data_IF_615515336978
#
_entry.id   IF_615515336978
#
_cell.length_a   1.000
_cell.length_b   1.000
_cell.length_c   1.000
_cell.angle_alpha   90.00
_cell.angle_beta   90.00
_cell.angle_gamma   90.00
#
_symmetry.space_group_name_H-M   'P 1'
#
loop_
_entity.id
_entity.type
_entity.pdbx_description
1 polymer ?
#
# COMPACT_ATOMS: atom_id res chain seq x y z
N UNK A 1 59.67 -22.82 12.66
CA UNK A 1 59.82 -22.99 13.95
C UNK A 1 59.52 -22.80 15.20
N UNK A 2 58.54 -22.71 16.22
CA UNK A 2 57.89 -22.27 17.20
C UNK A 2 56.29 -21.43 16.42
N UNK A 3 55.32 -21.68 16.79
CA UNK A 3 54.75 -23.26 17.76
C UNK A 3 54.29 -22.75 19.05
N UNK A 4 52.70 -22.11 19.55
CA UNK A 4 52.32 -22.24 20.36
C UNK A 4 50.74 -21.72 20.03
N UNK A 5 49.87 -21.70 20.75
CA UNK A 5 49.24 -22.88 21.22
C UNK A 5 48.05 -22.76 22.39
N UNK A 6 46.37 -23.16 21.59
CA UNK A 6 45.30 -22.47 22.20
C UNK A 6 44.91 -21.34 22.76
N UNK A 7 43.78 -20.65 22.57
CA UNK A 7 42.77 -21.56 23.51
C UNK A 7 41.13 -21.29 22.80
N UNK A 8 40.41 -22.09 23.09
CA UNK A 8 38.74 -22.52 22.68
C UNK A 8 38.18 -21.96 23.24
N UNK A 9 36.82 -21.58 23.13
CA UNK A 9 35.87 -21.67 24.05
C UNK A 9 34.51 -21.32 23.20
N UNK A 10 33.42 -22.69 23.19
CA UNK A 10 32.31 -22.50 22.74
C UNK A 10 31.33 -22.21 23.85
N UNK A 11 30.43 -21.00 22.84
CA UNK A 11 28.90 -20.44 23.78
C UNK A 11 28.05 -21.80 22.70
N UNK A 12 27.38 -22.20 23.43
CA UNK A 12 25.95 -22.72 23.15
C UNK A 12 24.61 -22.26 23.77
N UNK A 13 23.70 -21.76 23.33
CA UNK A 13 22.50 -21.05 23.40
C UNK A 13 21.97 -21.78 24.82
N UNK A 14 21.09 -20.68 25.48
CA UNK A 14 20.81 -21.21 26.46
C UNK A 14 18.99 -21.44 26.38
N UNK A 15 18.49 -22.55 26.61
CA UNK A 15 17.49 -23.07 26.65
C UNK A 15 17.04 -22.53 27.74
N UNK A 16 15.66 -21.71 27.78
CA UNK A 16 14.94 -21.35 28.92
C UNK A 16 13.64 -21.90 28.94
N UNK A 17 12.84 -23.68 29.26
CA UNK A 17 11.97 -23.81 29.56
C UNK A 17 11.76 -23.61 30.96
N UNK A 18 10.39 -23.19 31.01
CA UNK A 18 8.91 -23.15 32.36
C UNK A 18 8.06 -23.59 31.91
N UNK A 19 8.30 -25.17 33.23
CA UNK A 19 6.93 -25.58 32.66
C UNK A 19 6.78 -25.79 34.42
N UNK A 20 5.71 -27.14 34.93
CA UNK A 20 5.50 -27.12 36.32
C UNK A 20 4.14 -25.49 36.87
N UNK A 21 3.34 -26.03 37.64
CA UNK A 21 2.73 -27.41 37.70
C UNK A 21 0.45 -27.01 37.71
N UNK A 22 0.37 -28.20 37.83
CA UNK A 22 -0.96 -28.58 38.72
C UNK A 22 -2.12 -27.61 39.31
N UNK A 23 -2.95 -27.92 38.67
CA UNK A 23 -4.20 -28.24 39.99
C UNK A 23 -5.32 -28.75 39.03
N UNK A 24 -5.61 -29.95 39.59
CA UNK A 24 -7.12 -30.81 39.09
C UNK A 24 -8.20 -30.92 39.93
N UNK A 25 -9.33 -31.00 39.25
CA UNK A 25 -10.92 -31.33 40.34
C UNK A 25 -11.47 -32.11 38.86
N UNK A 26 -11.78 -33.31 38.98
CA UNK A 26 -13.01 -34.26 38.62
C UNK A 26 -14.31 -33.31 39.02
N UNK A 27 -15.53 -33.95 39.08
CA UNK A 27 -16.69 -34.45 39.52
C UNK A 27 -17.58 -35.09 38.36
N UNK A 28 -17.58 -36.32 39.08
CA UNK A 28 -18.52 -37.13 38.43
C UNK A 28 -18.48 -38.22 39.78
N UNK A 29 -19.62 -38.20 39.82
CA UNK A 29 -21.19 -38.52 38.97
C UNK A 29 -22.71 -38.12 39.97
N UNK A 30 -24.05 -37.85 39.62
CA UNK A 30 -24.88 -38.14 40.29
C UNK A 30 -25.70 -38.58 39.00
N UNK A 31 -26.55 -39.37 38.90
CA UNK A 31 -27.65 -39.92 37.83
C UNK A 31 -29.25 -39.95 39.01
N UNK A 32 -29.76 -39.53 38.91
CA UNK A 32 -31.25 -39.68 39.55
C UNK A 32 -32.19 -40.22 38.05
N UNK A 33 -32.63 -41.15 38.92
CA UNK A 33 -33.71 -42.05 38.42
C UNK A 33 -35.34 -41.49 37.98
N UNK A 34 -36.24 -41.77 37.21
CA UNK A 34 -37.18 -41.64 37.07
C UNK A 34 -38.03 -42.76 37.52
N UNK A 35 -39.05 -42.20 38.48
CA UNK A 35 -40.02 -43.20 38.47
C UNK A 35 -41.53 -42.53 39.98
N UNK A 36 -42.66 -42.30 39.77
CA UNK A 36 -43.38 -42.81 39.28
C UNK A 36 -44.89 -41.41 39.54
N UNK A 37 -45.88 -41.64 38.87
CA UNK A 37 -47.08 -40.83 38.54
C UNK A 37 -47.74 -40.44 39.92
N UNK A 38 -47.95 -39.22 40.03
CA UNK A 38 -49.35 -39.12 40.50
C UNK A 38 -50.52 -37.92 39.50
N UNK A 39 -51.68 -37.83 39.43
CA UNK A 39 -52.51 -37.64 38.18
C UNK A 39 -53.55 -36.39 38.58
N UNK A 40 -53.16 -35.55 38.67
CA UNK A 40 -54.58 -34.48 38.47
C UNK A 40 -54.58 -33.39 37.65
N UNK A 41 -56.00 -32.78 37.58
CA UNK A 41 -56.68 -32.23 36.26
C UNK A 41 -55.98 -31.00 35.51
N UNK A 42 -56.57 -31.49 34.12
CA UNK A 42 -55.85 -29.86 33.17
C UNK A 42 -56.94 -28.62 33.50
N UNK A 43 -57.05 -27.86 34.12
CA UNK A 43 -57.94 -26.29 33.71
C UNK A 43 -57.68 -26.40 32.14
N UNK A 44 -58.92 -26.11 31.23
CA UNK A 44 -57.88 -25.16 30.03
C UNK A 44 -58.06 -24.08 29.87
N UNK A 45 -56.75 -23.38 29.98
CA UNK A 45 -56.24 -22.32 29.64
C UNK A 45 -56.62 -21.66 28.01
N UNK A 46 -57.74 -20.55 28.19
CA UNK A 46 -58.04 -19.76 27.01
C UNK A 46 -56.95 -19.44 26.33
N UNK A 47 -57.21 -19.97 25.07
CA UNK A 47 -55.61 -18.97 24.04
C UNK A 47 -55.79 -17.26 23.94
N UNK A 48 -54.43 -17.48 24.66
CA UNK A 48 -54.30 -15.79 25.26
C UNK A 48 -54.24 -14.96 24.15
N UNK A 49 -54.60 -13.68 24.10
CA UNK A 49 -54.68 -13.26 22.68
C UNK A 49 -53.12 -12.46 22.41
N UNK A 50 -52.87 -11.94 21.29
CA UNK A 50 -51.11 -11.65 20.87
C UNK A 50 -50.91 -10.45 21.57
N UNK A 51 -50.05 -10.82 22.13
CA UNK A 51 -49.26 -9.54 23.00
C UNK A 51 -48.96 -8.46 22.25
N UNK A 52 -49.58 -7.26 22.85
CA UNK A 52 -49.54 -6.13 21.11
C UNK A 52 -48.15 -5.90 21.09
N UNK A 53 -48.29 -5.44 19.77
CA UNK A 53 -47.27 -5.16 19.30
C UNK A 53 -46.68 -3.80 19.97
N UNK A 54 -45.24 -4.30 20.49
CA UNK A 54 -44.43 -3.29 21.20
C UNK A 54 -43.65 -2.18 20.07
N UNK A 55 -44.73 -1.04 19.89
CA UNK A 55 -44.15 0.22 19.11
C UNK A 55 -43.24 0.98 19.76
N UNK A 56 -42.09 0.04 19.41
CA UNK A 56 -40.60 0.83 20.06
C UNK A 56 -40.93 2.64 19.15
N UNK A 57 -40.14 3.31 20.19
CA UNK A 57 -39.83 4.75 19.57
C UNK A 57 -39.04 4.83 18.96
N UNK A 58 -38.31 3.64 18.40
CA UNK A 58 -37.05 4.03 17.41
C UNK A 58 -37.36 2.41 15.96
N UNK A 59 -36.51 2.59 14.98
CA UNK A 59 -36.19 1.80 14.53
C UNK A 59 -34.98 1.47 13.95
N UNK A 60 -33.99 0.52 13.64
CA UNK A 60 -32.69 0.05 13.41
C UNK A 60 -33.42 -0.50 12.15
N UNK A 61 -32.09 -0.29 11.07
CA UNK A 61 -32.13 -1.02 10.06
C UNK A 61 -30.60 -0.90 9.34
N UNK A 62 -30.34 -1.27 8.69
CA UNK A 62 -29.08 -2.23 7.94
C UNK A 62 -28.90 -2.23 6.77
N UNK A 63 -27.67 -2.59 5.70
CA UNK A 63 -27.90 -3.11 4.84
C UNK A 63 -26.51 -3.21 4.67
N UNK A 64 -25.92 -3.60 2.88
CA UNK A 64 -24.67 -3.56 1.87
C UNK A 64 -24.15 -2.09 1.66
N UNK A 65 -22.71 -1.80 1.34
CA UNK A 65 -22.37 -0.29 0.99
C UNK A 65 -22.07 -0.90 -0.47
N UNK A 66 -22.47 0.23 -1.59
CA UNK A 66 -22.30 0.14 -2.85
C UNK A 66 -20.78 0.00 -2.92
N UNK A 67 -20.01 -0.51 -3.82
CA UNK A 67 -18.56 -0.66 -3.88
C UNK A 67 -17.80 0.51 -4.33
N UNK A 68 -18.70 1.28 -5.14
CA UNK A 68 -17.75 2.87 -5.28
C UNK A 68 -18.02 3.90 -4.30
N UNK A 69 -18.11 3.66 -3.45
CA UNK A 69 -18.63 3.98 -1.61
C UNK A 69 -19.39 5.64 -2.26
N UNK A 70 -20.66 5.25 -2.55
CA UNK A 70 -22.12 6.09 -2.96
C UNK A 70 -23.27 6.24 -1.79
N UNK A 71 -23.54 5.14 -1.28
CA UNK A 71 -23.42 4.67 -0.40
C UNK A 71 -24.03 6.05 1.14
N UNK A 72 -24.48 6.97 1.08
CA UNK A 72 -24.90 8.00 1.56
C UNK A 72 -25.71 7.57 3.30
N UNK A 73 -25.16 7.85 4.24
CA UNK A 73 -26.01 7.37 5.46
C UNK A 73 -26.46 8.27 6.39
N UNK A 74 -25.96 9.39 6.29
CA UNK A 74 -26.15 10.70 7.08
C UNK A 74 -25.86 11.83 6.29
N UNK A 75 -26.81 12.69 6.34
CA UNK A 75 -26.09 14.43 5.48
C UNK A 75 -24.14 14.24 5.70
N UNK A 76 -24.07 14.48 6.70
CA UNK A 76 -22.66 14.20 7.34
C UNK A 76 -21.66 13.43 6.89
N UNK A 77 -22.31 12.01 6.58
CA UNK A 77 -21.53 10.45 6.38
C UNK A 77 -22.25 9.56 5.67
N UNK A 78 -21.28 8.77 5.00
CA UNK A 78 -21.15 7.34 4.52
C UNK A 78 -20.23 6.73 4.09
N UNK A 79 -20.73 5.54 3.52
CA UNK A 79 -19.45 4.50 3.28
C UNK A 79 -18.07 4.45 2.60
N UNK A 80 -17.16 4.59 3.29
CA UNK A 80 -15.83 4.12 2.46
C UNK A 80 -15.21 3.28 2.45
N UNK A 81 -15.40 2.41 1.43
CA UNK A 81 -15.10 1.11 1.08
C UNK A 81 -13.87 1.02 0.00
N UNK A 82 -13.02 0.65 0.85
CA UNK A 82 -12.01 0.44 0.71
C UNK A 82 -11.73 -0.37 -1.05
N UNK A 83 -10.95 0.56 -1.93
CA UNK A 83 -10.76 0.25 -3.33
C UNK A 83 -9.04 0.06 -3.11
N UNK A 84 -8.65 -1.24 -4.46
CA UNK A 84 -7.10 -0.95 -4.46
C UNK A 84 -7.14 -0.45 -5.70
N UNK A 85 -6.71 0.21 -6.22
CA UNK A 85 -6.37 1.31 -8.19
C UNK A 85 -5.17 0.36 -8.24
N UNK A 86 -5.23 -0.51 -9.35
CA UNK A 86 -4.01 -1.40 -9.65
C UNK A 86 -3.12 -0.59 -10.14
N UNK A 87 -2.04 -0.79 -9.47
CA UNK A 87 -0.79 0.24 -10.74
C UNK A 87 0.21 -0.55 -11.66
N UNK A 88 0.60 0.16 -12.61
CA UNK A 88 1.20 -0.26 -13.54
C UNK A 88 2.36 -1.25 -13.36
N UNK A 89 2.16 -2.79 -13.68
CA UNK A 89 3.12 -3.25 -13.29
C UNK A 89 4.46 -3.38 -14.14
N UNK A 90 5.18 -3.20 -13.56
CA UNK A 90 6.71 -2.77 -13.75
C UNK A 90 7.00 -4.27 -13.74
N UNK A 91 8.71 -3.95 -14.65
CA UNK A 91 9.86 -5.07 -14.61
C UNK A 91 10.23 -4.61 -13.34
N UNK A 92 11.20 -5.57 -12.29
CA UNK A 92 11.81 -5.28 -11.52
C UNK A 92 12.74 -4.50 -11.92
N UNK A 93 13.71 -4.30 -13.10
CA UNK A 93 14.45 -3.44 -13.51
C UNK A 93 13.33 -2.12 -13.66
N UNK A 94 12.36 -1.77 -14.30
CA UNK A 94 12.05 -0.57 -14.37
C UNK A 94 11.44 -0.50 -12.70
N UNK A 95 11.20 -0.98 -11.91
CA UNK A 95 11.09 -0.81 -10.25
C UNK A 95 12.30 -0.44 -10.00
N UNK A 96 13.80 -0.89 -10.18
CA UNK A 96 15.20 -0.65 -9.85
C UNK A 96 15.04 0.96 -10.01
N UNK A 97 15.07 0.63 -11.21
CA UNK A 97 14.94 2.65 -11.89
C UNK A 97 14.32 3.61 -10.94
N UNK A 98 12.50 3.03 -11.37
CA UNK A 98 11.57 4.04 -10.20
C UNK A 98 12.36 4.37 -8.86
N UNK A 99 12.84 3.21 -7.81
CA UNK A 99 13.36 3.55 -6.93
C UNK A 99 14.55 4.48 -6.80
N UNK A 100 15.70 3.85 -7.69
CA UNK A 100 17.16 4.81 -7.67
C UNK A 100 16.50 6.18 -8.20
N UNK A 101 15.55 6.22 -9.00
CA UNK A 101 15.64 7.92 -9.60
C UNK A 101 14.89 8.64 -8.47
N UNK A 102 13.58 8.19 -7.91
CA UNK A 102 12.99 8.55 -6.38
C UNK A 102 14.03 9.21 -5.64
N UNK A 103 14.99 8.36 -5.14
CA UNK A 103 16.03 8.84 -4.12
C UNK A 103 17.06 9.89 -5.10
N UNK A 104 17.42 10.11 -6.01
CA UNK A 104 18.51 10.21 -6.71
C UNK A 104 18.17 11.66 -7.68
N UNK A 105 17.04 11.97 -7.55
CA UNK A 105 16.53 13.10 -8.17
C UNK A 105 16.75 14.36 -7.08
N UNK A 106 16.70 13.94 -6.01
CA UNK A 106 16.79 14.67 -4.79
C UNK A 106 18.11 15.16 -4.51
N UNK A 107 19.48 14.36 -5.36
CA UNK A 107 20.45 14.45 -5.06
C UNK A 107 21.17 15.92 -5.35
N UNK A 108 21.62 16.90 -5.27
CA UNK A 108 22.01 18.39 -5.67
C UNK A 108 23.26 18.28 -6.59
N UNK A 109 22.42 18.55 -7.62
CA UNK A 109 23.76 18.96 -8.51
C UNK A 109 23.73 20.28 -9.72
N UNK A 110 25.07 20.87 -9.50
CA UNK A 110 25.62 22.18 -9.61
C UNK A 110 24.95 22.92 -11.12
N UNK A 111 24.42 21.91 -11.50
CA UNK A 111 24.21 21.64 -13.43
C UNK A 111 22.76 21.14 -13.60
N UNK A 112 22.11 21.27 -12.30
CA UNK A 112 20.53 21.02 -12.10
C UNK A 112 20.04 22.15 -12.55
N UNK A 113 19.08 22.59 -13.78
CA UNK A 113 18.66 23.61 -14.68
C UNK A 113 17.35 24.15 -13.72
N UNK A 114 16.69 23.74 -12.73
CA UNK A 114 15.71 23.68 -12.07
C UNK A 114 15.91 23.32 -11.06
N UNK A 115 15.02 23.68 -9.45
CA UNK A 115 14.95 23.06 -8.11
C UNK A 115 13.93 22.39 -8.16
N UNK A 116 13.30 21.81 -9.54
CA UNK A 116 12.21 20.84 -9.71
C UNK A 116 12.79 19.41 -9.19
N UNK A 117 12.03 19.14 -7.95
CA UNK A 117 12.24 17.59 -7.81
C UNK A 117 10.78 17.00 -7.69
N UNK A 118 10.75 15.71 -8.48
CA UNK A 118 9.83 14.74 -8.99
C UNK A 118 9.57 14.28 -7.53
N UNK A 119 8.18 13.93 -7.81
CA UNK A 119 7.10 12.49 -6.52
C UNK A 119 7.72 11.42 -7.04
N UNK A 120 7.63 10.09 -6.57
CA UNK A 120 7.60 8.70 -7.07
C UNK A 120 7.01 8.44 -7.95
N UNK A 121 5.45 8.90 -7.46
CA UNK A 121 4.22 9.18 -8.67
C UNK A 121 4.31 9.59 -10.53
N UNK A 122 5.42 10.87 -10.03
CA UNK A 122 5.93 11.39 -11.53
C UNK A 122 6.80 10.40 -12.37
N UNK A 123 7.60 9.96 -11.61
CA UNK A 123 8.64 9.02 -12.15
C UNK A 123 7.86 7.50 -12.20
N UNK A 124 6.84 6.90 -11.89
CA UNK A 124 6.29 5.85 -12.29
C UNK A 124 5.14 6.32 -13.22
N UNK A 125 4.21 7.45 -13.64
CA UNK A 125 4.02 7.88 -14.39
C UNK A 125 4.71 7.62 -16.20
N UNK A 126 5.73 8.12 -15.91
CA UNK A 126 6.40 8.18 -16.82
C UNK A 126 7.12 6.43 -17.17
N UNK A 127 7.59 5.68 -16.28
CA UNK A 127 7.51 4.13 -16.15
C UNK A 127 6.15 3.43 -16.52
N UNK A 128 5.00 3.87 -17.08
CA UNK A 128 3.97 3.49 -16.64
C UNK A 128 3.85 2.36 -17.76
N UNK A 129 4.61 2.06 -18.86
CA UNK A 129 4.28 1.25 -19.83
C UNK A 129 5.60 -0.10 -19.36
N UNK A 130 6.53 0.22 -18.98
CA UNK A 130 7.83 -0.84 -18.91
C UNK A 130 7.80 -1.99 -17.85
N UNK A 131 6.90 -3.02 -18.63
CA UNK A 131 6.65 -4.01 -17.65
C UNK A 131 7.61 -4.19 -18.27
N UNK A 132 7.43 -6.06 -17.95
CA UNK A 132 8.03 -7.28 -18.28
C UNK A 132 8.72 -7.61 -19.53
N UNK A 133 7.23 -7.08 -20.59
CA UNK A 133 7.01 -7.49 -22.21
C UNK A 133 8.05 -6.34 -22.48
N UNK A 134 7.76 -5.10 -22.51
CA UNK A 134 8.34 -3.93 -23.28
C UNK A 134 9.27 -3.52 -22.35
N UNK A 135 10.25 -3.86 -21.08
CA UNK A 135 10.92 -3.68 -20.75
C UNK A 135 11.90 -4.65 -20.05
N UNK A 136 12.43 -6.29 -20.14
CA UNK A 136 12.43 -7.32 -19.53
C UNK A 136 13.42 -6.82 -18.35
N UNK A 137 13.57 -8.00 -17.23
CA UNK A 137 14.81 -7.87 -16.25
C UNK A 137 15.85 -8.45 -17.11
N UNK A 138 16.93 -8.12 -17.17
CA UNK A 138 18.21 -8.48 -17.43
C UNK A 138 18.89 -9.20 -16.41
N UNK A 139 20.35 -10.12 -16.91
CA UNK A 139 20.95 -10.92 -16.13
C UNK A 139 21.89 -9.77 -15.55
N UNK A 140 21.86 -9.60 -14.03
CA UNK A 140 22.50 -9.00 -12.95
C UNK A 140 23.47 -9.83 -12.57
N UNK A 141 25.10 -9.45 -13.33
CA UNK A 141 26.04 -9.40 -12.54
C UNK A 141 26.29 -8.96 -11.02
N UNK A 142 27.13 -9.37 -10.25
CA UNK A 142 27.36 -8.93 -8.76
C UNK A 142 27.67 -7.44 -9.02
N UNK A 143 28.27 -6.82 -10.15
CA UNK A 143 28.73 -5.30 -10.02
C UNK A 143 27.32 -4.82 -9.87
N UNK A 144 26.22 -5.25 -10.86
CA UNK A 144 25.28 -4.59 -11.10
C UNK A 144 24.40 -4.81 -9.66
N UNK A 145 24.47 -6.03 -9.23
CA UNK A 145 23.47 -5.96 -7.78
C UNK A 145 23.84 -4.96 -6.77
N UNK A 146 25.36 -4.98 -6.53
CA UNK A 146 25.99 -4.09 -5.67
C UNK A 146 25.75 -2.37 -6.09
N UNK A 147 25.59 -2.49 -7.24
CA UNK A 147 25.00 -1.21 -7.99
C UNK A 147 23.59 -0.37 -7.65
N UNK A 148 22.85 -1.31 -7.81
CA UNK A 148 21.16 -1.45 -7.24
C UNK A 148 21.07 -1.39 -6.32
N UNK A 149 21.90 -2.20 -5.04
CA UNK A 149 21.19 -2.08 -3.65
C UNK A 149 22.27 -0.80 -2.92
N UNK A 150 23.40 -0.22 -3.68
CA UNK A 150 23.49 0.89 -2.75
C UNK A 150 23.42 1.83 -3.78
N UNK A 151 22.15 2.17 -4.52
CA UNK A 151 21.43 3.15 -5.29
C UNK A 151 20.20 3.31 -4.75
N UNK A 152 19.60 2.22 -4.42
CA UNK A 152 17.73 1.99 -3.82
C UNK A 152 17.99 2.25 -2.37
N UNK A 153 19.08 1.96 -1.53
CA UNK A 153 19.71 2.14 0.21
C UNK A 153 18.85 3.95 0.43
N UNK A 154 17.82 3.99 1.28
CA UNK A 154 17.31 4.99 1.77
C UNK A 154 18.89 5.65 2.45
N UNK A 155 18.97 4.96 3.43
CA UNK A 155 19.90 5.48 4.52
C UNK A 155 21.08 5.87 4.11
N UNK A 156 21.89 5.47 3.32
CA UNK A 156 23.56 5.96 2.27
C UNK A 156 22.98 6.44 1.68
N UNK A 157 23.19 7.90 1.32
CA UNK A 157 23.02 8.53 0.04
C UNK A 157 24.64 8.63 -1.08
N UNK A 158 25.33 8.29 -0.76
CA UNK A 158 26.85 7.96 -0.48
C UNK A 158 27.57 7.76 -2.07
N UNK A 159 26.70 6.76 -2.71
CA UNK A 159 26.98 6.22 -3.99
C UNK A 159 26.06 7.51 -5.10
N UNK A 160 24.66 7.74 -4.51
CA UNK A 160 24.09 8.43 -5.15
C UNK A 160 24.55 10.03 -5.25
N UNK A 161 25.16 10.24 -4.32
CA UNK A 161 26.09 11.64 -4.31
C UNK A 161 27.04 11.58 -5.35
N UNK A 162 27.74 10.37 -5.36
CA UNK A 162 29.15 10.54 -6.26
C UNK A 162 28.43 10.39 -7.82
N UNK A 163 27.28 9.64 -7.96
CA UNK A 163 27.02 9.23 -9.60
C UNK A 163 26.34 10.43 -9.99
N UNK A 164 25.04 10.58 -9.33
CA UNK A 164 24.32 11.89 -9.87
C UNK A 164 24.30 13.10 -9.35
N UNK A 165 25.17 13.43 -8.16
CA UNK A 165 25.52 14.89 -8.11
C UNK A 165 26.70 15.37 -8.49
N UNK A 166 27.58 14.64 -9.64
CA UNK A 166 27.98 15.29 -10.38
C UNK A 166 27.69 15.67 -11.88
N UNK A 167 28.92 16.28 -12.39
CA UNK A 167 28.86 17.16 -13.90
C UNK A 167 28.36 16.19 -14.90
N UNK A 168 28.96 15.09 -14.64
CA UNK A 168 29.44 14.37 -16.12
C UNK A 168 30.30 12.88 -16.01
N UNK A 169 29.50 11.80 -16.66
CA UNK A 169 30.16 10.06 -16.40
C UNK A 169 31.22 10.24 -15.77
N UNK A 170 30.82 8.89 -14.73
CA UNK A 170 31.69 8.38 -13.73
C UNK A 170 31.99 7.02 -13.63
N UNK A 171 33.20 6.31 -14.47
CA UNK A 171 33.96 4.93 -14.77
C UNK A 171 34.56 4.92 -13.21
N UNK A 172 34.49 3.63 -12.54
CA UNK A 172 33.56 2.08 -13.53
C UNK A 172 32.07 2.45 -12.50
N UNK A 173 31.89 3.29 -11.88
CA UNK A 173 30.72 3.20 -11.33
C UNK A 173 28.96 3.25 -11.87
N UNK A 174 29.29 4.08 -13.11
CA UNK A 174 28.16 4.37 -14.09
C UNK A 174 27.83 3.21 -14.91
N UNK A 175 29.37 2.46 -15.48
CA UNK A 175 29.11 1.53 -16.06
C UNK A 175 27.99 0.23 -16.09
N UNK A 176 28.51 -0.19 -14.51
CA UNK A 176 27.05 -1.05 -14.17
C UNK A 176 25.70 -0.23 -14.49
N UNK A 177 25.36 0.78 -14.59
CA UNK A 177 24.14 1.20 -14.43
C UNK A 177 23.50 1.37 -15.79
N UNK A 178 24.88 1.84 -16.43
CA UNK A 178 24.38 2.19 -18.04
C UNK A 178 24.69 0.77 -19.28
N UNK A 179 25.15 -0.15 -18.64
CA UNK A 179 24.73 -1.50 -19.24
C UNK A 179 23.93 -2.24 -18.89
N UNK A 180 23.42 -2.20 -17.86
CA UNK A 180 22.09 -2.71 -17.22
C UNK A 180 20.88 -1.65 -17.91
N UNK A 181 20.64 -0.46 -17.78
CA UNK A 181 19.55 0.23 -17.65
C UNK A 181 19.47 0.53 -18.95
N UNK A 182 20.35 0.41 -19.71
CA UNK A 182 20.37 1.28 -21.22
C UNK A 182 20.22 2.88 -21.38
N UNK A 183 20.82 3.46 -20.17
CA UNK A 183 20.46 4.90 -19.83
C UNK A 183 21.02 5.49 -19.23
N UNK A 184 22.20 6.72 -19.37
CA UNK A 184 23.50 7.19 -18.99
C UNK A 184 22.89 7.97 -17.46
N UNK A 185 23.54 8.03 -16.65
CA UNK A 185 23.08 8.93 -15.11
C UNK A 185 22.95 10.16 -15.64
N UNK A 186 23.36 10.72 -16.81
CA UNK A 186 23.09 12.43 -17.25
C UNK A 186 21.31 11.93 -17.72
N UNK A 187 21.47 11.37 -18.82
CA UNK A 187 20.17 10.88 -19.95
C UNK A 187 19.00 10.70 -18.49
N UNK A 188 19.11 9.80 -17.03
CA UNK A 188 18.31 9.67 -16.35
C UNK A 188 17.63 10.53 -15.22
N UNK A 189 18.92 11.90 -15.14
CA UNK A 189 18.67 13.01 -13.87
C UNK A 189 17.75 14.11 -15.64
N UNK A 190 18.36 14.40 -16.81
CA UNK A 190 17.30 14.45 -17.51
C UNK A 190 15.98 13.95 -17.46
N UNK A 191 15.61 12.69 -17.67
CA UNK A 191 14.58 12.19 -18.56
C UNK A 191 13.42 11.97 -17.34
N UNK A 192 13.95 12.21 -15.90
CA UNK A 192 13.01 11.64 -14.59
C UNK A 192 13.20 12.81 -14.00
N UNK A 193 13.78 13.42 -13.99
CA UNK A 193 14.27 14.86 -12.92
C UNK A 193 14.04 15.73 -13.51
N UNK A 194 14.26 16.33 -14.45
CA UNK A 194 14.70 17.83 -14.94
C UNK A 194 13.38 18.02 -16.12
N UNK A 195 12.77 16.71 -16.50
CA UNK A 195 12.10 17.58 -17.67
C UNK A 195 10.32 17.65 -16.70
N UNK A 196 10.56 17.48 -15.38
CA UNK A 196 9.37 17.80 -14.72
C UNK A 196 7.89 16.59 -14.61
N UNK A 197 6.81 17.00 -14.81
CA UNK A 197 5.64 16.24 -14.99
C UNK A 197 5.69 15.78 -16.47
N UNK A 198 6.50 16.44 -17.22
CA UNK A 198 6.32 16.20 -18.80
C UNK A 198 6.38 15.07 -19.14
N UNK A 199 5.34 13.64 -19.89
CA UNK A 199 5.70 12.46 -20.43
C UNK A 199 6.66 13.08 -21.86
N UNK A 200 7.78 13.02 -21.87
CA UNK A 200 8.33 13.29 -23.35
C UNK A 200 8.49 11.62 -22.97
N UNK A 201 8.08 11.30 -24.70
CA UNK A 201 7.93 9.86 -25.21
C UNK A 201 9.47 9.03 -25.33
N UNK A 202 10.51 10.24 -25.08
CA UNK A 202 11.72 10.13 -25.41
C UNK A 202 13.08 10.44 -24.40
N UNK A 203 14.22 9.58 -24.63
CA UNK A 203 15.04 9.65 -23.50
C UNK A 203 16.06 11.43 -23.82
N UNK A 204 15.59 12.18 -22.82
CA UNK A 204 16.50 13.53 -22.90
C UNK A 204 17.94 13.31 -22.42
N UNK A 205 18.05 14.49 -23.54
CA UNK A 205 19.53 15.39 -23.58
C UNK A 205 20.55 13.54 -24.17
N UNK A 206 20.07 12.94 -25.10
CA UNK A 206 20.59 11.32 -25.68
C UNK A 206 22.06 11.72 -26.07
N UNK A 207 22.81 10.77 -25.12
CA UNK A 207 23.95 11.01 -25.80
C UNK A 207 24.39 9.15 -26.14
N UNK A 208 25.72 8.93 -26.58
CA UNK A 208 26.72 7.34 -26.51
C UNK A 208 26.42 6.98 -25.41
N UNK A 209 26.33 5.67 -25.49
CA UNK A 209 26.22 4.27 -24.53
C UNK A 209 27.35 3.31 -24.70
N UNK A 210 28.77 3.93 -24.78
CA UNK A 210 30.14 3.31 -25.14
C UNK A 210 30.87 2.93 -24.26
N UNK A 211 31.38 1.78 -24.34
CA UNK A 211 32.98 1.84 -23.07
C UNK A 211 34.00 3.00 -23.53
N UNK A 212 34.87 3.30 -22.70
CA UNK A 212 35.62 3.85 -22.36
C UNK A 212 36.79 3.47 -23.39
N UNK A 213 37.32 2.07 -23.31
CA UNK A 213 38.34 1.53 -24.69
C UNK A 213 37.38 1.73 -25.64
N UNK A 214 36.24 1.73 -26.53
CA UNK A 214 35.95 1.80 -27.14
C UNK A 214 36.38 3.33 -27.72
N UNK A 215 35.56 4.13 -26.91
CA UNK A 215 35.67 5.72 -27.49
C UNK A 215 36.93 6.03 -27.57
N UNK A 216 38.56 5.18 -26.54
CA UNK A 216 39.89 5.66 -26.85
C UNK A 216 39.81 4.91 -28.13
N UNK A 217 39.96 4.04 -28.75
CA UNK A 217 39.82 3.25 -29.81
C UNK A 217 39.50 4.11 -31.52
N UNK A 218 38.17 4.71 -31.20
CA UNK A 218 37.75 5.70 -32.07
C UNK A 218 38.34 6.67 -32.17
N UNK A 219 39.34 7.28 -31.29
CA UNK A 219 40.32 8.37 -31.85
C UNK A 219 41.28 8.01 -32.13
N UNK A 220 41.80 6.60 -32.66
CA UNK A 220 43.07 6.17 -32.73
C UNK A 220 43.30 4.98 -34.08
N UNK A 221 41.67 4.73 -34.15
CA UNK A 221 41.82 3.58 -35.22
C UNK A 221 40.07 3.31 -35.75
N UNK A 222 39.80 3.23 -36.78
CA UNK A 222 38.54 3.18 -37.75
C UNK A 222 37.98 1.86 -37.43
N UNK A 223 38.73 0.30 -36.67
CA UNK A 223 38.38 -0.88 -36.58
C UNK A 223 38.08 -0.94 -34.76
N UNK A 224 36.97 -0.41 -34.61
CA UNK A 224 36.89 -0.59 -32.78
C UNK A 224 35.68 -1.63 -32.59
N UNK A 225 35.92 -2.88 -31.74
CA UNK A 225 34.97 -3.46 -31.67
C UNK A 225 34.13 -3.23 -29.90
N UNK A 226 32.76 -3.11 -29.93
CA UNK A 226 32.44 -2.84 -28.81
C UNK A 226 32.30 -3.78 -27.84
N UNK A 227 32.18 -3.76 -26.89
CA UNK A 227 32.43 -5.19 -25.58
C UNK A 227 30.87 -6.12 -25.42
N UNK A 228 30.28 -7.61 -25.63
CA UNK A 228 29.15 -8.11 -25.58
C UNK A 228 28.24 -6.80 -24.35
N UNK A 229 28.54 -6.32 -23.61
CA UNK A 229 27.21 -6.24 -22.25
C UNK A 229 27.11 -4.59 -22.84
N UNK A 230 28.22 -3.90 -23.32
CA UNK A 230 27.34 -2.39 -23.95
C UNK A 230 26.85 -2.77 -25.26
N UNK A 231 27.11 -3.64 -26.28
CA UNK A 231 26.20 -3.76 -27.39
C UNK A 231 24.80 -4.68 -26.69
N UNK A 232 24.76 -5.22 -25.93
CA UNK A 232 23.10 -5.60 -24.83
C UNK A 232 22.60 -3.91 -24.69
N UNK A 233 23.53 -2.83 -23.62
CA UNK A 233 22.95 -2.16 -23.27
C UNK A 233 22.37 -1.09 -24.27
N UNK A 234 22.31 -0.96 -25.64
CA UNK A 234 21.93 -0.80 -26.95
C UNK A 234 20.54 -0.76 -26.67
N UNK A 235 20.77 -2.66 -27.01
CA UNK A 235 19.05 -3.30 -26.61
C UNK A 235 17.96 -2.92 -26.00
N UNK A 236 18.70 -2.75 -24.71
CA UNK A 236 17.65 -2.30 -23.62
C UNK A 236 17.50 -0.73 -23.41
N UNK A 237 18.15 0.24 -24.16
CA UNK A 237 17.64 1.69 -24.72
C UNK A 237 16.89 1.74 -25.46
N UNK A 238 16.47 0.25 -26.25
CA UNK A 238 15.46 0.44 -27.49
C UNK A 238 14.22 0.32 -26.40
N UNK A 239 14.22 -0.89 -25.54
CA UNK A 239 13.10 -1.25 -25.32
C UNK A 239 12.58 -0.11 -24.09
N UNK A 240 13.48 0.73 -23.66
CA UNK A 240 13.23 2.04 -22.55
C UNK A 240 12.51 2.91 -23.11
N UNK A 241 13.04 2.81 -24.54
CA UNK A 241 12.63 3.95 -25.34
C UNK A 241 11.11 3.61 -25.60
N UNK A 242 11.06 2.79 -26.43
CA UNK A 242 9.54 2.02 -26.37
C UNK A 242 8.37 2.02 -25.59
N UNK A 243 9.19 2.26 -24.15
CA UNK A 243 7.76 1.69 -22.79
C UNK A 243 7.80 3.28 -22.45
N UNK A 244 8.75 4.38 -22.74
CA UNK A 244 8.41 5.79 -22.52
C UNK A 244 7.68 6.47 -23.75
N UNK A 245 7.77 5.79 -25.22
CA UNK A 245 6.68 5.82 -26.09
C UNK A 245 5.54 5.72 -25.89
N UNK A 246 5.23 4.28 -25.37
CA UNK A 246 3.94 3.98 -25.29
C UNK A 246 3.13 4.44 -23.97
N UNK A 247 4.33 4.66 -23.04
CA UNK A 247 3.77 5.93 -21.62
C UNK A 247 2.87 7.03 -22.51
N UNK A 248 3.33 8.06 -23.39
CA UNK A 248 2.56 8.63 -24.05
C UNK A 248 1.49 8.54 -24.86
N UNK A 249 1.43 7.54 -25.60
CA UNK A 249 0.81 6.94 -26.83
C UNK A 249 -0.28 6.26 -26.69
N UNK A 250 -0.10 4.94 -25.31
CA UNK A 250 -0.76 4.22 -24.61
C UNK A 250 -0.79 3.86 -23.16
N UNK A 251 -0.99 5.20 -22.55
CA UNK A 251 -0.44 5.42 -21.03
C UNK A 251 -1.76 4.37 -20.40
N UNK A 252 -0.68 3.98 -19.48
CA UNK A 252 -1.52 2.80 -18.27
C UNK A 252 -2.85 3.31 -17.88
N UNK A 253 -4.18 3.27 -18.39
CA UNK A 253 -5.43 3.22 -17.70
C UNK A 253 -5.52 1.77 -16.90
N UNK A 254 -5.44 2.43 -15.04
CA UNK A 254 -5.98 1.20 -14.03
C UNK A 254 -7.59 1.04 -15.05
N UNK A 255 -7.49 -0.93 -14.25
CA UNK A 255 -8.63 -1.34 -14.53
C UNK A 255 -9.69 -0.86 -13.23
N UNK A 256 -10.85 -1.00 -13.55
CA UNK A 256 -12.14 -0.81 -12.81
C UNK A 256 -11.56 -1.15 -11.17
N UNK A 257 -11.50 -0.18 -9.97
CA UNK A 257 -10.58 -0.68 -8.92
C UNK A 257 -11.43 -1.89 -7.98
N UNK A 258 -10.64 -2.86 -7.74
CA UNK A 258 -10.95 -4.25 -7.05
C UNK A 258 -11.25 -3.73 -5.32
N UNK A 259 -12.33 -4.19 -4.69
CA UNK A 259 -13.21 -4.07 -3.73
C UNK A 259 -12.72 -4.63 -2.52
N UNK A 260 -11.80 -4.19 -1.63
CA UNK A 260 -10.69 -5.21 -1.04
C UNK A 260 -11.83 -6.34 0.06
N UNK A 261 -12.98 -5.38 0.72
CA UNK A 261 -13.63 -5.74 1.90
C UNK A 261 -14.94 -5.43 1.47
N UNK A 262 -15.93 -6.30 2.10
CA UNK A 262 -17.57 -6.46 2.16
C UNK A 262 -17.85 -5.31 3.26
N UNK A 263 -18.08 -3.71 2.74
CA UNK A 263 -18.73 -3.24 3.99
C UNK A 263 -20.40 -3.20 4.09
N UNK A 264 -20.66 -3.24 5.04
CA UNK A 264 -21.82 -2.91 5.87
C UNK A 264 -22.67 -1.67 6.44
N UNK A 265 -23.31 -1.18 6.44
CA UNK A 265 -24.07 -0.04 7.00
C UNK A 265 -24.99 -0.54 8.45
N UNK A 266 -24.84 0.30 9.68
CA UNK A 266 -25.92 -0.01 10.43
C UNK A 266 -26.53 1.56 11.06
N UNK A 267 -28.13 1.62 10.87
CA UNK A 267 -28.78 2.94 11.26
C UNK A 267 -29.99 2.85 11.78
N UNK A 268 -29.95 3.44 13.38
CA UNK A 268 -30.71 3.73 14.05
C UNK A 268 -31.09 5.07 13.79
N UNK A 269 -32.52 5.34 14.34
CA UNK A 269 -33.70 6.43 13.94
C UNK A 269 -35.03 6.28 14.75
N UNK A 270 -35.29 7.11 15.52
CA UNK A 270 -35.87 7.57 17.04
C UNK A 270 -35.80 8.43 18.00
N UNK A 271 -37.24 8.35 18.78
CA UNK A 271 -37.13 9.48 19.89
C UNK A 271 -37.11 9.00 20.93
N UNK A 272 -36.93 7.25 20.84
CA UNK A 272 -35.95 6.30 22.57
C UNK A 272 -34.70 6.74 22.57
N UNK A 273 -34.35 7.97 23.76
CA UNK A 273 -33.84 8.23 24.04
C UNK A 273 -32.60 7.43 25.14
N UNK A 274 -33.34 6.40 25.74
CA UNK A 274 -32.44 5.23 26.07
C UNK A 274 -32.21 3.58 25.64
N UNK A 275 -32.97 3.87 24.15
CA UNK A 275 -32.47 2.66 23.38
C UNK A 275 -31.19 3.86 22.98
N UNK A 276 -31.70 4.87 21.94
CA UNK A 276 -30.36 5.68 21.43
C UNK A 276 -29.28 5.65 22.13
N UNK A 277 -28.93 6.31 23.31
CA UNK A 277 -27.70 6.20 24.66
C UNK A 277 -26.95 4.13 24.49
N UNK A 278 -27.91 3.29 24.53
CA UNK A 278 -27.47 1.96 24.74
C UNK A 278 -27.04 1.43 23.19
N UNK A 279 -27.82 2.09 22.20
CA UNK A 279 -27.51 1.73 20.86
C UNK A 279 -25.72 2.49 20.29
N UNK A 280 -25.61 3.43 20.38
CA UNK A 280 -24.39 4.76 20.95
C UNK A 280 -23.44 3.82 21.43
N UNK A 281 -23.37 3.52 22.79
CA UNK A 281 -22.60 2.69 23.38
C UNK A 281 -22.01 1.65 23.07
N UNK A 282 -23.06 0.53 22.41
CA UNK A 282 -22.70 -0.31 21.47
C UNK A 282 -22.34 -0.27 20.59
N UNK A 283 -22.40 0.69 19.94
CA UNK A 283 -21.30 0.54 19.15
C UNK A 283 -19.81 1.21 18.79
N UNK A 284 -19.75 2.15 19.81
CA UNK A 284 -18.66 2.54 20.17
C UNK A 284 -17.61 1.71 21.04
N UNK A 285 -18.77 0.92 21.90
CA UNK A 285 -17.64 -0.29 22.60
C UNK A 285 -17.01 -1.35 21.67
N UNK A 286 -17.93 -1.61 20.15
CA UNK A 286 -17.53 -2.51 19.45
C UNK A 286 -16.53 -1.42 18.53
N UNK A 287 -15.89 -0.63 19.00
CA UNK A 287 -14.75 0.25 18.23
C UNK A 287 -14.96 1.20 17.21
N UNK A 288 -16.10 1.24 16.76
CA UNK A 288 -16.87 1.39 15.45
C UNK A 288 -16.95 2.96 15.53
N UNK A 289 -16.55 3.75 14.40
CA UNK A 289 -17.11 5.04 14.11
C UNK A 289 -18.27 5.08 14.09
N UNK A 290 -19.17 6.14 14.81
CA UNK A 290 -20.53 6.82 14.86
C UNK A 290 -20.61 7.67 14.40
N UNK A 291 -21.25 8.19 13.62
CA UNK A 291 -22.33 9.53 13.05
C UNK A 291 -23.41 9.70 13.79
N UNK A 292 -23.71 10.53 13.75
CA UNK A 292 -25.03 11.42 14.40
C UNK A 292 -25.70 12.54 14.02
N UNK A 293 -26.86 12.90 13.38
CA UNK A 293 -27.81 14.00 12.86
C UNK A 293 -28.81 13.75 14.37
N UNK A 294 -28.60 15.18 14.88
CA UNK A 294 -30.30 15.23 16.00
C UNK A 294 -30.66 16.54 15.78
N UNK A 295 -31.78 16.50 15.08
CA UNK A 295 -33.22 16.96 14.75
C UNK A 295 -33.79 17.50 16.51
N UNK A 296 -33.92 18.56 16.47
CA UNK A 296 -34.69 19.61 17.33
C UNK A 296 -35.11 21.21 16.75
N UNK A 297 -36.84 21.22 16.85
CA UNK A 297 -37.82 22.09 16.43
C UNK A 297 -37.54 22.15 14.50
N UNK A 298 -37.12 20.92 13.77
CA UNK A 298 -37.30 20.95 12.63
C UNK A 298 -35.39 21.54 12.17
N UNK A 299 -34.40 21.80 13.06
CA UNK A 299 -33.05 22.21 12.47
C UNK A 299 -32.35 20.92 13.41
N UNK A 300 -31.25 20.82 12.44
CA UNK A 300 -30.06 19.70 12.68
C UNK A 300 -29.17 19.47 12.50
N UNK A 301 -28.05 19.57 13.26
CA UNK A 301 -26.66 19.04 12.72
C UNK A 301 -26.23 17.69 12.60
N UNK A 302 -25.33 17.32 11.51
CA UNK A 302 -24.62 16.54 11.33
C UNK A 302 -23.41 16.29 12.20
N UNK A 303 -22.49 15.32 12.59
CA UNK A 303 -21.54 15.22 12.61
C UNK A 303 -20.86 13.82 13.77
N UNK A 304 -19.93 14.19 14.53
CA UNK A 304 -19.78 12.70 15.51
C UNK A 304 -20.30 12.80 16.48
N UNK A 305 -20.54 11.32 17.03
CA UNK A 305 -22.39 10.66 17.52
C UNK A 305 -21.56 10.78 18.98
N UNK A 306 -22.35 11.69 19.78
CA UNK A 306 -22.03 11.90 21.54
C UNK A 306 -23.40 12.08 22.15
N UNK A 307 -23.63 11.46 23.58
CA UNK A 307 -24.46 11.07 24.30
C UNK A 307 -25.14 12.42 24.71
N UNK A 308 -24.29 13.52 24.81
CA UNK A 308 -24.36 14.68 25.66
C UNK A 308 -25.26 15.50 24.39
N UNK A 309 -25.76 14.48 22.89
CA UNK A 309 -26.64 15.42 21.85
C UNK A 309 -27.61 14.96 21.76
N UNK A 310 -28.50 13.43 22.71
CA UNK A 310 -29.59 13.10 23.09
C UNK A 310 -30.22 13.58 24.12
N UNK A 311 -30.66 14.30 23.75
CA UNK A 311 -31.24 15.45 24.59
C UNK A 311 -32.71 14.79 24.43
N UNK A 312 -33.76 15.29 25.41
CA UNK A 312 -34.92 14.73 25.38
C UNK A 312 -36.02 16.11 24.26
N UNK A 313 -37.06 15.47 24.00
CA UNK A 313 -37.48 15.92 22.80
C UNK A 313 -36.77 16.01 21.54
N UNK A 314 -35.74 15.65 21.02
CA UNK A 314 -35.27 15.22 19.89
C UNK A 314 -35.17 13.75 19.07
N UNK A 315 -35.30 13.98 17.97
CA UNK A 315 -35.34 12.91 16.71
C UNK A 315 -33.89 12.74 16.75
N UNK A 316 -33.11 11.12 16.98
CA UNK A 316 -32.00 11.56 16.73
C UNK A 316 -32.21 10.12 15.61
N UNK A 317 -31.00 10.49 14.91
CA UNK A 317 -30.41 9.40 13.76
C UNK A 317 -29.32 9.38 14.25
N UNK A 318 -28.70 7.85 13.81
CA UNK A 318 -27.05 7.81 14.09
C UNK A 318 -26.89 6.04 12.85
N UNK A 319 -25.81 6.95 12.71
CA UNK A 319 -25.15 5.79 11.65
C UNK A 319 -23.79 5.35 11.94
N UNK A 320 -23.61 4.02 11.40
CA UNK A 320 -21.86 3.30 11.27
C UNK A 320 -21.85 2.43 10.54
N UNK A 321 -20.26 2.25 9.95
CA UNK A 321 -20.48 1.09 8.93
C UNK A 321 -18.84 -0.07 9.49
N UNK A 322 -19.03 -0.95 8.51
CA UNK A 322 -17.61 -1.56 9.11
C UNK A 322 -17.13 -2.57 7.53
N UNK A 323 -15.87 -2.67 7.18
CA UNK A 323 -15.87 -3.36 6.44
C UNK A 323 -15.14 -5.11 6.66
N UNK A 324 -15.71 -5.85 6.40
CA UNK A 324 -14.82 -7.17 6.55
C UNK A 324 -14.55 -7.58 5.66
#
# INVERSE_FOLDING_TARGET
MKNTNKYTQKFLPAIVAVTMLSACSRTDFAEVAVEDQLKSEVPVVEPSEPSPEVTYGYKLSNGECASDSSTQLLSCSKCEVPQVVPVPQLSAKAQALLDIMALSCDVPNKSDQSNFRPTRAMILNKLNRASPENYPETHRTPAIELMVQGLTNPEDDSLRKKMFGGLWYQPPYSNSFEVYFGITVQEAKGTFCWNGDKMDGVISNRTGIYSVEWLNCQYESSRCEEKPEWILGFGYRAQLEKSLELGVTNPYTPPTPEVQKKCFWDKFEGSDLIAAKLQLKKWKSEGRKVSMSVKKNGVGQCGDASDTNITEGSIVEMATYRCE
#
